data_IF_378385192645
#
_entry.id   IF_378385192645
#
_cell.length_a   1.000
_cell.length_b   1.000
_cell.length_c   1.000
_cell.angle_alpha   90.00
_cell.angle_beta   90.00
_cell.angle_gamma   90.00
#
_symmetry.space_group_name_H-M   'P 1'
#
loop_
_entity.id
_entity.type
_entity.pdbx_description
1 polymer ?
#
# COMPACT_ATOMS: atom_id res chain seq x y z
N UNK A 1 -5.82 14.61 -19.47
CA UNK A 1 -5.67 13.45 -19.66
C UNK A 1 -3.81 13.59 -20.30
N UNK A 2 -3.09 13.42 -19.27
CA UNK A 2 -1.87 12.57 -19.11
C UNK A 2 -1.57 11.62 -19.88
N UNK A 3 -1.33 11.50 -20.85
CA UNK A 3 -0.85 10.02 -21.80
C UNK A 3 0.29 9.23 -21.34
N UNK A 4 -0.13 8.79 -19.87
CA UNK A 4 1.10 7.72 -19.13
C UNK A 4 0.69 6.82 -19.99
N UNK A 5 2.23 6.64 -20.42
CA UNK A 5 1.97 5.38 -21.46
C UNK A 5 1.59 4.10 -20.23
N UNK A 6 1.33 2.95 -21.10
CA UNK A 6 1.53 1.65 -20.19
C UNK A 6 2.58 1.70 -18.81
N UNK A 7 2.54 1.22 -17.82
CA UNK A 7 3.44 0.94 -16.67
C UNK A 7 3.58 -0.63 -16.43
N UNK A 8 2.96 -1.18 -17.18
CA UNK A 8 3.94 -2.99 -17.41
C UNK A 8 3.71 -3.57 -18.94
N UNK A 9 4.93 -3.99 -19.53
CA UNK A 9 5.01 -4.98 -20.51
C UNK A 9 3.17 -5.99 -20.15
N UNK A 10 2.59 -5.68 -21.67
CA UNK A 10 1.21 -6.78 -21.73
C UNK A 10 0.33 -6.02 -21.17
N UNK A 11 0.22 -4.63 -20.25
CA UNK A 11 -0.59 -3.91 -20.01
C UNK A 11 -1.86 -3.93 -20.30
N UNK A 12 -2.92 -5.01 -19.85
CA UNK A 12 -4.41 -4.81 -20.17
C UNK A 12 -5.26 -3.05 -20.56
N UNK A 13 -5.88 -3.22 -21.88
CA UNK A 13 -6.58 -1.85 -22.04
C UNK A 13 -7.84 -1.52 -21.49
N UNK A 14 -7.77 -0.58 -20.66
CA UNK A 14 -9.32 -0.82 -19.69
C UNK A 14 -9.96 0.44 -19.95
N UNK A 15 -11.02 0.65 -20.86
CA UNK A 15 -11.71 1.76 -21.14
C UNK A 15 -12.85 1.94 -20.12
N UNK A 16 -13.74 3.13 -20.39
CA UNK A 16 -14.93 3.24 -19.14
C UNK A 16 -16.05 2.42 -19.72
N UNK A 17 -16.43 2.62 -21.16
CA UNK A 17 -16.88 1.42 -22.21
C UNK A 17 -16.95 0.50 -22.08
N UNK A 18 -15.75 -0.60 -21.60
CA UNK A 18 -15.72 -1.40 -21.72
C UNK A 18 -16.21 -2.23 -20.19
N UNK A 19 -15.66 -1.45 -19.17
CA UNK A 19 -16.14 -1.54 -18.20
C UNK A 19 -17.79 -0.69 -17.72
N UNK A 20 -18.53 -0.35 -18.65
CA UNK A 20 -19.92 -0.27 -18.68
C UNK A 20 -20.45 -1.13 -18.88
N UNK A 21 -20.04 -2.32 -20.42
CA UNK A 21 -20.88 -2.91 -20.74
C UNK A 21 -20.77 -4.22 -20.02
N UNK A 22 -19.62 -3.92 -18.80
CA UNK A 22 -19.11 -5.37 -18.26
C UNK A 22 -20.12 -5.32 -17.26
N UNK A 23 -20.36 -3.93 -16.33
CA UNK A 23 -21.55 -3.87 -15.35
C UNK A 23 -22.99 -4.31 -15.92
N UNK A 24 -23.21 -3.51 -17.83
CA UNK A 24 -24.19 -3.79 -17.74
C UNK A 24 -24.78 -5.39 -18.16
N UNK A 25 -24.05 -6.30 -18.37
CA UNK A 25 -24.10 -7.58 -18.23
C UNK A 25 -24.18 -8.62 -16.74
N UNK A 26 -23.05 -8.04 -16.11
CA UNK A 26 -22.96 -8.80 -14.54
C UNK A 26 -23.89 -8.27 -13.60
N UNK A 27 -23.81 -6.80 -13.27
CA UNK A 27 -24.07 -6.47 -12.50
C UNK A 27 -24.91 -5.25 -13.14
N UNK A 28 -26.50 -5.62 -13.53
CA UNK A 28 -27.70 -4.73 -14.09
C UNK A 28 -28.30 -3.66 -13.47
N UNK A 29 -28.28 -4.04 -11.98
CA UNK A 29 -28.45 -3.05 -10.70
C UNK A 29 -27.95 -2.09 -11.08
N UNK A 30 -27.04 -2.09 -11.11
CA UNK A 30 -25.99 -0.47 -11.15
C UNK A 30 -25.71 0.04 -12.22
N UNK A 31 -26.45 -0.57 -13.36
CA UNK A 31 -26.26 0.28 -14.74
C UNK A 31 -26.82 2.01 -14.86
N UNK A 32 -27.32 2.44 -13.74
CA UNK A 32 -28.03 3.72 -13.34
C UNK A 32 -26.77 4.93 -13.07
N UNK A 33 -25.56 3.84 -11.71
CA UNK A 33 -24.93 4.42 -11.50
C UNK A 33 -23.91 5.04 -12.70
N UNK A 34 -23.50 6.44 -12.24
CA UNK A 34 -22.34 6.92 -12.89
C UNK A 34 -21.18 6.49 -13.13
N UNK A 35 -19.91 6.42 -13.92
CA UNK A 35 -18.84 5.53 -14.23
C UNK A 35 -17.52 6.89 -13.80
N UNK A 36 -16.62 6.99 -13.31
CA UNK A 36 -16.07 8.02 -13.15
C UNK A 36 -14.26 6.96 -13.14
N UNK A 37 -13.62 7.16 -14.25
CA UNK A 37 -11.65 7.04 -13.59
C UNK A 37 -11.29 7.76 -12.46
N UNK A 38 -10.77 7.00 -12.05
CA UNK A 38 -9.97 7.67 -10.80
C UNK A 38 -8.75 7.71 -11.16
N UNK A 39 -8.05 9.04 -11.09
CA UNK A 39 -6.99 9.81 -11.60
C UNK A 39 -6.02 9.02 -10.33
N UNK A 40 -4.53 8.86 -11.50
CA UNK A 40 -3.76 7.84 -10.39
C UNK A 40 -3.69 6.96 -10.10
N UNK A 41 -4.89 6.03 -10.10
CA UNK A 41 -5.86 4.70 -9.78
C UNK A 41 -4.78 3.87 -10.09
N UNK A 42 -4.24 3.33 -8.89
CA UNK A 42 -3.66 1.70 -8.77
C UNK A 42 -2.89 1.36 -9.99
N UNK A 43 -1.18 1.11 -9.41
CA UNK A 43 -0.03 0.76 -10.35
C UNK A 43 -0.81 -0.66 -11.17
N UNK A 44 -1.15 -1.46 -10.40
CA UNK A 44 -1.55 -2.95 -11.04
C UNK A 44 -3.28 -3.11 -11.55
N UNK A 45 -4.25 -2.56 -10.67
CA UNK A 45 -5.29 -2.32 -11.39
C UNK A 45 -5.81 -0.72 -12.32
N UNK A 46 -6.56 -1.22 -12.59
CA UNK A 46 -7.70 -0.07 -13.41
C UNK A 46 -8.64 0.22 -12.28
N UNK A 47 -8.53 1.76 -11.63
CA UNK A 47 -9.65 1.67 -10.42
C UNK A 47 -10.85 2.83 -11.43
N UNK A 48 -12.70 2.79 -11.22
CA UNK A 48 -13.14 3.51 -11.60
C UNK A 48 -14.22 3.51 -10.81
N UNK A 49 -14.31 4.39 -9.92
CA UNK A 49 -15.52 4.93 -9.00
C UNK A 49 -17.15 4.92 -9.86
N UNK A 50 -17.64 4.08 -9.21
CA UNK A 50 -19.32 3.51 -9.51
C UNK A 50 -20.55 4.25 -8.41
N UNK A 51 -20.92 5.22 -9.39
CA UNK A 51 -21.86 6.12 -8.02
C UNK A 51 -20.92 7.20 -7.26
N UNK A 52 -21.43 7.02 -5.75
CA UNK A 52 -20.58 7.73 -5.04
C UNK A 52 -20.35 6.75 -3.52
N UNK A 53 -20.38 4.99 -3.83
CA UNK A 53 -20.17 4.42 -2.76
C UNK A 53 -19.56 3.08 -3.53
N UNK A 54 -19.03 3.06 -4.42
CA UNK A 54 -18.53 1.81 -4.81
C UNK A 54 -17.26 2.06 -5.70
N UNK A 55 -16.32 1.51 -5.89
CA UNK A 55 -15.20 0.98 -6.93
C UNK A 55 -15.24 -0.27 -7.47
N UNK A 56 -14.79 0.07 -8.98
CA UNK A 56 -14.81 -1.44 -9.73
C UNK A 56 -13.08 -1.34 -9.64
N UNK A 57 -12.71 -2.43 -10.01
CA UNK A 57 -11.13 -2.81 -10.11
C UNK A 57 -11.08 -3.77 -11.21
N UNK A 58 -10.33 -3.39 -11.86
CA UNK A 58 -9.75 -4.35 -12.69
C UNK A 58 -8.23 -4.65 -13.02
N UNK A 59 -7.71 -5.81 -13.01
CA UNK A 59 -6.51 -6.21 -13.10
C UNK A 59 -5.85 -6.21 -14.21
N UNK A 60 -5.25 -5.02 -14.20
CA UNK A 60 -4.14 -4.28 -15.47
C UNK A 60 -3.18 -5.37 -16.25
N UNK A 61 -2.62 -6.88 -15.81
CA UNK A 61 -1.98 -7.72 -15.92
C UNK A 61 -2.56 -9.16 -15.23
N UNK A 62 -1.76 -10.17 -15.92
CA UNK A 62 -2.18 -11.30 -15.34
C UNK A 62 -2.68 -12.44 -16.96
N UNK A 63 -1.80 -13.65 -16.35
CA UNK A 63 -2.46 -14.42 -17.75
C UNK A 63 -2.95 -15.71 -17.43
N UNK A 64 -2.97 -16.08 -16.50
CA UNK A 64 -3.70 -16.79 -15.89
C UNK A 64 -4.79 -16.61 -15.36
N UNK A 65 -6.62 -16.53 -15.55
CA UNK A 65 -7.53 -16.11 -14.99
C UNK A 65 -7.91 -16.83 -14.11
N UNK A 66 -7.27 -18.04 -13.64
CA UNK A 66 -7.67 -18.80 -12.51
C UNK A 66 -6.93 -18.21 -11.13
N UNK A 67 -5.91 -18.16 -11.78
CA UNK A 67 -4.79 -18.02 -10.63
C UNK A 67 -5.00 -16.36 -10.33
N UNK A 68 -5.70 -15.63 -10.85
CA UNK A 68 -6.53 -13.66 -11.29
C UNK A 68 -7.15 -13.99 -10.27
N UNK A 69 -8.44 -14.50 -10.22
CA UNK A 69 -9.42 -14.84 -9.61
C UNK A 69 -9.13 -15.33 -7.88
N UNK A 70 -8.00 -16.59 -7.82
CA UNK A 70 -7.68 -16.93 -6.55
C UNK A 70 -7.19 -15.77 -5.60
N UNK A 71 -6.00 -14.93 -6.43
CA UNK A 71 -5.63 -13.88 -5.60
C UNK A 71 -6.67 -13.01 -5.44
N UNK A 72 -8.03 -12.41 -6.71
CA UNK A 72 -8.92 -11.41 -5.63
C UNK A 72 -10.09 -11.95 -4.55
N UNK A 73 -10.18 -13.32 -4.83
CA UNK A 73 -10.62 -14.18 -3.16
C UNK A 73 -9.76 -13.86 -2.14
N UNK A 74 -8.48 -14.34 -2.28
CA UNK A 74 -7.55 -13.78 -1.13
C UNK A 74 -7.40 -12.43 -0.84
N UNK A 75 -7.51 -11.75 -1.67
CA UNK A 75 -7.46 -10.30 -1.25
C UNK A 75 -8.91 -9.77 -0.83
N UNK A 76 -10.10 -10.57 -0.90
CA UNK A 76 -11.19 -10.13 -0.65
C UNK A 76 -11.10 -10.58 0.97
N UNK A 77 -10.64 -11.64 0.95
CA UNK A 77 -10.81 -12.23 2.69
C UNK A 77 -9.86 -11.53 3.38
N UNK A 78 -8.42 -10.92 3.06
CA UNK A 78 -7.75 -10.23 3.67
C UNK A 78 -8.69 -8.71 4.38
N UNK A 79 -9.30 -8.35 2.85
CA UNK A 79 -10.08 -7.16 3.44
C UNK A 79 -11.16 -6.94 4.27
N UNK A 80 -11.92 -7.91 4.30
CA UNK A 80 -12.71 -8.52 5.38
C UNK A 80 -12.18 -8.51 6.41
N UNK A 81 -11.38 -9.14 6.79
CA UNK A 81 -10.55 -9.30 7.88
C UNK A 81 -9.87 -7.88 8.72
N UNK A 82 -9.11 -7.30 7.84
CA UNK A 82 -9.15 -6.14 8.20
C UNK A 82 -9.94 -4.78 8.48
N UNK A 83 -11.30 -4.88 7.65
CA UNK A 83 -12.25 -4.32 8.28
C UNK A 83 -12.83 -4.46 9.23
N UNK A 84 -12.83 -5.60 9.86
CA UNK A 84 -13.55 -6.50 10.99
C UNK A 84 -13.01 -5.43 12.08
N UNK A 85 -11.69 -5.01 12.19
CA UNK A 85 -10.93 -4.64 13.37
C UNK A 85 -10.34 -3.55 13.46
N UNK A 86 -10.38 -3.21 11.71
CA UNK A 86 -9.72 -2.25 11.76
C UNK A 86 -10.47 -0.59 12.45
N UNK A 87 -9.88 0.65 12.85
CA UNK A 87 -11.20 1.52 13.39
C UNK A 87 -11.51 2.44 12.70
N UNK A 88 -10.58 2.97 11.38
CA UNK A 88 -10.46 3.71 10.10
C UNK A 88 -11.17 3.14 8.96
N UNK A 89 -12.03 3.64 8.26
CA UNK A 89 -13.23 2.84 7.27
C UNK A 89 -11.51 2.41 6.26
N UNK A 90 -11.79 1.13 5.47
CA UNK A 90 -11.82 0.67 4.15
C UNK A 90 -12.58 -0.59 3.36
N UNK A 91 -12.30 -0.42 2.31
CA UNK A 91 -12.77 -1.28 1.42
C UNK A 91 -13.54 -2.43 1.74
N UNK A 92 -14.95 -2.62 1.70
CA UNK A 92 -15.25 -3.71 1.73
C UNK A 92 -15.64 -4.61 -0.05
N UNK A 93 -15.28 -6.07 0.18
CA UNK A 93 -15.89 -6.23 -0.52
C UNK A 93 -17.06 -6.65 -0.99
N UNK A 94 -17.29 -6.05 -2.37
CA UNK A 94 -19.15 -6.37 -2.63
C UNK A 94 -18.91 -7.38 -3.36
N UNK A 95 -18.54 -7.49 -4.53
CA UNK A 95 -18.80 -9.28 -5.44
C UNK A 95 -17.44 -9.04 -6.29
N UNK A 96 -17.21 -10.19 -6.72
CA UNK A 96 -16.33 -11.19 -8.09
C UNK A 96 -16.63 -11.06 -9.14
N UNK A 97 -16.44 -10.17 -10.15
CA UNK A 97 -16.88 -10.59 -11.40
C UNK A 97 -16.29 -11.57 -12.22
N UNK A 98 -16.73 -12.09 -13.88
CA UNK A 98 -16.18 -12.51 -14.67
C UNK A 98 -15.62 -11.89 -16.01
N UNK A 99 -14.79 -12.61 -16.21
CA UNK A 99 -14.16 -12.14 -17.76
C UNK A 99 -15.69 -11.86 -18.35
N UNK A 100 -14.95 -11.12 -19.29
CA UNK A 100 -16.50 -10.56 -20.70
C UNK A 100 -15.83 -9.58 -21.77
N UNK A 101 -16.73 -9.38 -22.77
CA UNK A 101 -16.59 -8.10 -23.47
C UNK A 101 -15.04 -7.80 -24.50
N UNK A 102 -14.24 -9.34 -23.96
CA UNK A 102 -12.94 -9.09 -24.43
C UNK A 102 -12.06 -8.47 -23.67
N UNK A 103 -12.27 -8.40 -22.14
CA UNK A 103 -11.54 -8.30 -21.41
C UNK A 103 -11.66 -9.94 -20.57
N UNK A 104 -10.14 -10.30 -20.61
CA UNK A 104 -9.47 -11.70 -20.08
C UNK A 104 -9.85 -12.08 -18.89
N UNK A 105 -9.59 -11.28 -17.91
CA UNK A 105 -9.59 -11.63 -16.34
C UNK A 105 -11.16 -11.07 -15.46
N UNK A 106 -10.93 -11.85 -14.61
CA UNK A 106 -11.85 -11.91 -13.59
C UNK A 106 -11.47 -10.32 -12.69
N UNK A 107 -12.70 -9.62 -12.49
CA UNK A 107 -12.52 -8.47 -11.72
C UNK A 107 -13.94 -8.38 -10.78
N UNK A 108 -13.46 -6.89 -10.15
CA UNK A 108 -14.14 -6.83 -8.63
C UNK A 108 -15.07 -5.53 -8.59
N UNK A 109 -15.76 -5.42 -7.80
CA UNK A 109 -16.00 -4.65 -7.28
C UNK A 109 -16.45 -4.23 -5.62
N UNK A 110 -15.79 -3.08 -4.74
CA UNK A 110 -15.76 -2.78 -3.08
C UNK A 110 -16.64 -1.81 -2.98
N UNK A 111 -16.23 -1.43 -1.63
CA UNK A 111 -17.01 -0.20 -1.35
C UNK A 111 -15.76 0.93 -1.85
N UNK A 112 -16.40 2.23 -2.06
CA UNK A 112 -15.78 3.14 -2.02
C UNK A 112 -15.49 3.68 -0.66
N UNK A 113 -14.12 4.41 -0.42
CA UNK A 113 -13.66 4.94 0.66
C UNK A 113 -13.14 6.53 0.45
N UNK A 114 -14.46 7.27 1.05
CA UNK A 114 -14.07 8.61 0.72
C UNK A 114 -13.34 9.37 1.20
N UNK A 115 -12.28 10.60 0.62
CA UNK A 115 -11.27 11.58 0.92
C UNK A 115 -10.26 11.58 0.06
N UNK A 116 -9.48 12.10 0.36
CA UNK A 116 -7.47 11.98 -0.76
C UNK A 116 -7.29 11.39 -0.05
N UNK A 117 -6.26 10.70 -1.21
CA UNK A 117 -5.29 10.11 -0.54
C UNK A 117 -4.11 11.16 -0.07
N UNK A 118 -3.50 10.67 1.02
CA UNK A 118 -1.98 11.19 1.42
C UNK A 118 -1.24 12.00 0.30
N UNK A 119 -1.15 11.65 -0.79
CA UNK A 119 -0.21 12.28 -1.72
C UNK A 119 -0.49 13.83 -2.06
N UNK A 120 -2.59 13.63 -1.75
CA UNK A 120 -2.85 15.04 -2.56
C UNK A 120 -3.18 15.79 -1.16
N UNK A 121 -3.55 15.61 -0.07
CA UNK A 121 -3.79 15.75 1.31
C UNK A 121 -2.67 15.44 2.42
N UNK A 122 -1.48 16.03 2.55
CA UNK A 122 -0.13 15.59 3.25
C UNK A 122 -0.78 15.80 4.89
N UNK A 123 -0.73 14.55 5.38
CA UNK A 123 -1.18 15.01 6.74
C UNK A 123 0.07 15.09 7.78
N UNK A 124 1.49 15.31 7.44
CA UNK A 124 2.82 14.99 7.71
C UNK A 124 3.28 15.92 9.02
N UNK A 125 2.71 16.86 9.09
CA UNK A 125 2.82 17.84 10.05
C UNK A 125 1.56 17.41 11.32
N UNK A 126 0.60 16.46 10.84
CA UNK A 126 -0.57 16.45 11.82
C UNK A 126 -0.51 15.20 13.01
N UNK A 127 -0.55 15.55 14.35
CA UNK A 127 -0.39 14.85 15.73
C UNK A 127 -1.92 14.36 15.71
N UNK A 128 -2.97 14.47 15.53
CA UNK A 128 -4.20 13.78 15.37
C UNK A 128 -3.98 12.85 14.15
N UNK A 129 -3.68 12.95 13.05
CA UNK A 129 -3.36 12.28 12.12
C UNK A 129 -2.82 10.86 12.82
N UNK A 130 -1.62 11.38 13.17
CA UNK A 130 -0.51 10.30 14.28
C UNK A 130 -1.04 9.46 15.17
N UNK A 131 -2.04 10.12 16.00
CA UNK A 131 -2.74 9.56 17.27
C UNK A 131 -3.63 8.38 16.28
N UNK A 132 -4.77 9.10 15.23
CA UNK A 132 -4.99 7.48 14.66
C UNK A 132 -4.54 6.90 13.79
N UNK A 133 -3.27 6.55 13.51
CA UNK A 133 -2.61 5.59 13.10
C UNK A 133 -2.35 4.93 14.17
N UNK A 134 -1.81 5.81 15.09
CA UNK A 134 -1.74 4.64 16.08
C UNK A 134 -2.51 3.75 16.83
N UNK A 135 -3.66 4.00 16.71
CA UNK A 135 -4.87 3.61 17.31
C UNK A 135 -5.24 2.16 16.00
N UNK A 136 -5.05 2.82 14.91
CA UNK A 136 -4.89 1.79 14.02
C UNK A 136 -4.16 0.50 14.02
N UNK A 137 -2.40 0.87 14.09
CA UNK A 137 -1.89 0.05 14.43
C UNK A 137 -1.55 -0.55 15.80
N UNK A 138 -2.40 -0.16 16.71
CA UNK A 138 -2.25 -1.07 17.77
C UNK A 138 -3.38 -1.76 17.85
N UNK A 139 -4.62 -1.48 16.82
CA UNK A 139 -5.64 -2.44 16.26
C UNK A 139 -4.88 -3.43 15.96
N UNK A 140 -4.12 -3.51 15.05
CA UNK A 140 -3.20 -4.79 14.60
C UNK A 140 -2.70 -5.89 15.27
N UNK A 141 -2.04 -5.00 15.94
CA UNK A 141 -1.00 -5.36 16.90
C UNK A 141 -1.89 -6.45 17.98
N UNK A 142 -3.03 -5.86 17.92
CA UNK A 142 -3.50 -6.80 19.41
C UNK A 142 -4.33 -7.68 18.36
N UNK A 143 -4.92 -7.89 17.39
CA UNK A 143 -5.53 -8.65 16.69
C UNK A 143 -4.91 -10.49 16.41
N UNK A 144 -6.03 -10.89 16.49
CA UNK A 144 -5.10 -12.68 17.02
C UNK A 144 -5.15 -12.92 15.19
N UNK A 145 -3.65 -13.68 15.51
CA UNK A 145 -2.62 -14.45 14.14
C UNK A 145 -3.71 -15.73 13.81
N UNK A 146 -4.29 -16.12 14.76
CA UNK A 146 -4.67 -17.58 14.54
C UNK A 146 -3.35 -18.84 14.71
N UNK A 147 -2.01 -18.14 15.18
CA UNK A 147 -1.55 -18.76 15.06
C UNK A 147 -0.38 -18.76 13.95
N UNK A 148 -0.78 -17.94 13.42
CA UNK A 148 -0.17 -17.57 11.41
C UNK A 148 0.90 -16.75 11.94
N UNK A 149 2.02 -16.84 11.09
CA UNK A 149 3.22 -16.18 10.80
C UNK A 149 3.01 -15.66 9.22
N UNK A 150 4.36 -14.80 9.12
CA UNK A 150 4.57 -14.32 7.51
C UNK A 150 5.02 -15.71 6.75
N UNK A 151 4.40 -15.77 5.62
CA UNK A 151 4.80 -15.93 4.55
C UNK A 151 4.79 -14.87 3.21
N UNK A 152 6.42 -15.52 2.76
CA UNK A 152 6.81 -13.96 1.90
C UNK A 152 6.08 -13.73 0.50
N UNK A 153 5.57 -14.90 -0.04
CA UNK A 153 5.28 -15.06 -1.45
C UNK A 153 3.89 -13.68 -1.45
N UNK A 154 3.08 -13.82 -0.32
CA UNK A 154 1.98 -13.24 -0.94
C UNK A 154 1.97 -11.51 -0.32
N UNK A 155 3.50 -11.12 -0.02
CA UNK A 155 3.79 -9.45 -0.11
C UNK A 155 4.69 -8.77 -0.77
N UNK A 156 4.46 -9.07 -2.28
CA UNK A 156 5.61 -8.44 -3.24
C UNK A 156 7.38 -8.40 -2.71
N UNK A 157 7.27 -9.08 -1.45
CA UNK A 157 8.80 -9.00 -1.03
C UNK A 157 8.60 -7.88 0.56
N UNK A 158 7.30 -7.74 0.87
CA UNK A 158 7.29 -6.98 2.32
C UNK A 158 7.35 -7.90 3.29
N UNK A 159 8.28 -7.77 3.98
CA UNK A 159 8.32 -8.30 5.26
C UNK A 159 8.92 -9.81 5.84
N UNK A 160 8.96 -10.37 6.78
CA UNK A 160 10.34 -11.45 6.68
C UNK A 160 11.83 -10.92 7.31
N UNK A 161 12.71 -11.51 7.09
CA UNK A 161 14.04 -11.46 7.60
C UNK A 161 14.61 -10.40 7.20
N UNK A 162 15.12 -9.15 7.50
CA UNK A 162 15.78 -8.07 7.08
C UNK A 162 17.05 -8.09 6.19
N UNK A 163 18.32 -9.33 6.64
CA UNK A 163 18.91 -9.83 5.55
C UNK A 163 18.64 -10.49 4.19
N UNK A 164 17.22 -10.52 4.15
CA UNK A 164 17.05 -11.74 3.06
C UNK A 164 16.67 -10.73 1.71
N UNK A 165 16.48 -9.25 2.11
CA UNK A 165 16.33 -8.13 1.49
C UNK A 165 17.64 -7.49 0.69
N UNK A 166 19.17 -7.85 1.52
CA UNK A 166 20.23 -7.34 0.52
C UNK A 166 20.61 -7.60 -0.50
N UNK A 167 20.22 -8.64 -1.41
CA UNK A 167 20.03 -7.79 -2.82
C UNK A 167 19.23 -6.99 -3.05
N UNK A 168 18.16 -6.83 -2.85
CA UNK A 168 17.28 -6.09 -3.16
C UNK A 168 17.47 -4.83 -3.49
N UNK A 169 18.13 -4.18 -1.97
CA UNK A 169 18.59 -2.87 -1.15
C UNK A 169 20.02 -2.72 -1.94
N UNK A 170 21.09 -3.75 -2.20
CA UNK A 170 22.35 -3.03 -3.37
C UNK A 170 21.63 -3.13 -4.63
N UNK A 171 21.10 -3.52 -5.18
CA UNK A 171 20.47 -3.38 -6.25
C UNK A 171 19.60 -1.63 -6.41
N UNK A 172 18.70 -1.49 -5.43
CA UNK A 172 17.93 -0.65 -5.44
C UNK A 172 19.01 0.94 -5.25
N UNK A 173 20.17 0.91 -4.80
CA UNK A 173 21.09 1.45 -4.47
C UNK A 173 22.36 1.94 -5.58
N UNK A 174 22.63 0.78 -6.12
CA UNK A 174 23.13 0.84 -7.44
C UNK A 174 22.27 1.25 -8.51
N UNK A 175 20.44 1.44 -8.65
CA UNK A 175 20.13 2.02 -9.72
C UNK A 175 19.97 3.09 -9.22
N UNK A 176 20.14 3.47 -8.47
CA UNK A 176 19.65 5.28 -7.44
C UNK A 176 21.09 6.23 -7.75
N UNK A 177 22.09 5.89 -8.52
CA UNK A 177 22.97 6.56 -7.86
C UNK A 177 22.95 8.03 -9.19
N UNK A 178 22.18 7.42 -9.96
CA UNK A 178 22.18 8.90 -11.03
C UNK A 178 20.72 10.11 -10.54
N UNK A 179 20.10 9.19 -9.27
CA UNK A 179 18.86 10.25 -8.66
C UNK A 179 19.11 11.13 -7.55
N UNK A 180 20.10 11.78 -7.14
CA UNK A 180 20.61 12.63 -5.70
C UNK A 180 19.95 12.01 -4.44
N UNK A 181 20.97 11.12 -4.64
CA UNK A 181 20.61 10.06 -3.56
C UNK A 181 22.08 9.99 -2.69
N UNK A 182 21.83 10.19 -1.44
CA UNK A 182 23.07 10.00 -0.57
C UNK A 182 23.23 8.50 -0.21
N UNK A 183 23.37 7.67 -1.45
CA UNK A 183 23.81 5.99 -1.71
C UNK A 183 24.50 5.40 -0.42
N UNK A 184 25.49 6.11 -0.57
CA UNK A 184 26.80 5.77 0.98
C UNK A 184 26.22 5.93 2.14
N UNK A 185 25.64 7.05 2.59
CA UNK A 185 24.64 6.76 3.54
C UNK A 185 23.65 6.07 4.09
N UNK A 186 23.13 6.01 3.22
CA UNK A 186 21.71 4.46 2.83
C UNK A 186 22.53 3.54 2.75
N UNK A 187 23.58 3.16 2.43
CA UNK A 187 24.11 1.73 2.71
C UNK A 187 24.84 1.45 3.80
N UNK A 188 25.62 2.42 4.29
CA UNK A 188 25.98 2.50 6.20
C UNK A 188 24.43 2.39 6.69
N UNK A 189 23.64 2.80 6.59
CA UNK A 189 22.28 3.11 7.53
C UNK A 189 21.74 1.51 7.29
N UNK A 190 21.84 0.66 5.91
CA UNK A 190 21.04 -0.43 6.53
C UNK A 190 22.37 -1.38 6.84
N UNK A 191 23.74 -1.11 6.47
CA UNK A 191 24.38 -2.25 7.76
C UNK A 191 24.16 -2.51 8.95
N UNK A 192 23.98 -1.12 9.60
CA UNK A 192 23.60 -1.05 10.37
C UNK A 192 22.05 -1.85 11.11
N UNK A 193 21.34 -1.79 10.25
CA UNK A 193 19.90 -2.00 10.59
C UNK A 193 19.36 -3.36 10.22
N UNK A 194 20.08 -3.96 9.23
CA UNK A 194 19.92 -5.20 8.60
C UNK A 194 20.31 -5.98 9.64
N UNK A 195 20.60 -6.42 10.74
CA UNK A 195 21.39 -7.66 11.40
C UNK A 195 20.26 -7.37 12.87
N UNK A 196 19.58 -6.66 12.83
CA UNK A 196 18.82 -6.27 14.11
C UNK A 196 17.54 -7.54 14.22
N UNK A 197 17.75 -7.82 15.18
CA UNK A 197 16.97 -9.31 15.91
C UNK A 197 15.33 -8.86 15.88
N UNK A 198 14.37 -9.91 15.73
CA UNK A 198 13.37 -9.80 16.26
C UNK A 198 12.53 -8.92 16.84
N UNK A 199 11.89 -8.08 17.22
CA UNK A 199 11.09 -6.99 18.31
C UNK A 199 10.21 -7.79 19.10
N UNK A 200 9.75 -9.05 18.28
CA UNK A 200 8.59 -10.04 19.19
C UNK A 200 8.08 -10.60 18.01
N UNK A 201 7.04 -10.97 18.28
CA UNK A 201 6.40 -12.30 17.48
C UNK A 201 5.85 -11.58 16.46
N UNK A 202 5.00 -12.60 15.24
CA UNK A 202 4.30 -11.49 14.36
C UNK A 202 3.42 -10.91 14.49
N UNK A 203 2.50 -9.98 13.67
CA UNK A 203 1.34 -8.94 14.36
C UNK A 203 0.92 -9.27 13.35
N UNK A 204 -0.82 -8.62 13.16
CA UNK A 204 -1.37 -8.65 11.76
C UNK A 204 -0.62 -7.29 11.73
N UNK A 205 -0.52 -7.21 10.11
CA UNK A 205 -0.43 -5.96 9.68
C UNK A 205 -0.77 -5.51 7.94
N UNK A 206 -1.12 -4.36 7.93
CA UNK A 206 -1.20 -4.05 6.92
C UNK A 206 -0.34 -4.46 5.21
N UNK A 207 1.13 -4.11 5.90
CA UNK A 207 2.23 -3.97 4.86
C UNK A 207 2.89 -3.20 3.74
N UNK A 208 1.66 -2.16 3.45
CA UNK A 208 2.19 -1.27 2.45
C UNK A 208 1.46 0.02 3.36
N UNK A 209 1.76 0.48 3.93
CA UNK A 209 1.30 1.77 4.75
C UNK A 209 2.13 3.16 3.95
N UNK A 210 1.84 2.88 2.44
CA UNK A 210 2.30 4.03 1.67
C UNK A 210 1.40 5.30 1.49
N UNK A 211 1.51 6.49 1.31
CA UNK A 211 1.11 8.06 0.89
C UNK A 211 -0.45 7.71 0.11
N UNK A 212 -0.25 6.35 -1.08
CA UNK A 212 -1.65 6.34 -1.70
C UNK A 212 -2.51 5.15 -1.19
N UNK A 213 -2.16 4.86 -0.07
CA UNK A 213 -3.14 3.73 0.31
C UNK A 213 -3.62 4.41 1.85
N UNK A 214 -3.73 5.60 2.23
CA UNK A 214 -3.60 6.03 3.08
C UNK A 214 -4.76 7.43 2.80
N UNK A 215 -5.94 7.44 3.12
CA UNK A 215 -6.85 8.23 3.03
C UNK A 215 -7.14 8.99 4.46
N UNK A 216 -7.08 10.50 3.80
CA UNK A 216 -6.94 11.84 4.86
C UNK A 216 -8.57 12.42 4.72
N UNK A 217 -8.98 13.02 5.73
CA UNK A 217 -10.13 13.87 5.97
C UNK A 217 -9.70 14.68 6.57
N UNK A 218 -9.77 15.90 6.15
CA UNK A 218 -9.73 17.44 7.22
C UNK A 218 -8.56 16.73 8.11
N UNK A 219 -7.26 16.52 7.77
CA UNK A 219 -5.96 16.07 8.07
C UNK A 219 -6.00 15.24 9.63
N UNK A 220 -7.03 14.43 9.55
CA UNK A 220 -7.62 13.18 9.97
C UNK A 220 -7.10 11.58 9.40
N UNK A 221 -7.03 10.97 9.88
CA UNK A 221 -7.00 9.39 8.93
C UNK A 221 -8.59 9.19 8.53
N UNK A 222 -8.28 9.01 7.59
CA UNK A 222 -10.33 8.86 6.53
C UNK A 222 -10.12 7.15 6.22
N UNK A 223 -9.33 6.70 6.56
CA UNK A 223 -9.00 4.99 5.77
C UNK A 223 -7.74 4.79 5.35
N UNK A 224 -8.01 3.56 4.95
CA UNK A 224 -6.62 2.64 4.26
C UNK A 224 -7.43 1.74 3.21
N UNK A 225 -6.44 2.14 1.97
CA UNK A 225 -6.60 1.01 0.90
C UNK A 225 -6.02 -0.07 0.53
N UNK A 226 -5.70 -0.79 -0.41
CA UNK A 226 -5.23 -1.64 -0.42
C UNK A 226 -4.78 -2.64 0.37
N UNK A 227 -6.08 -3.23 0.66
CA UNK A 227 -5.88 -3.45 2.05
C UNK A 227 -5.50 -5.54 1.99
N UNK A 228 -5.58 -6.15 0.41
CA UNK A 228 -5.45 -7.09 0.10
C UNK A 228 -4.09 -8.03 0.82
N UNK A 229 -3.38 -7.05 1.49
CA UNK A 229 -2.12 -7.91 1.67
C UNK A 229 -2.72 -8.30 3.38
N UNK A 230 -3.41 -7.80 3.78
CA UNK A 230 -3.50 -8.06 5.54
C UNK A 230 -3.57 -9.49 5.96
N UNK A 231 -2.16 -9.67 6.45
CA UNK A 231 -1.68 -10.70 7.24
C UNK A 231 -0.37 -10.30 8.53
N UNK A 232 -0.08 -11.44 8.96
CA UNK A 232 1.24 -11.55 10.07
C UNK A 232 2.12 -11.63 9.34
N UNK A 233 2.94 -10.25 10.32
CA UNK A 233 4.49 -9.90 9.73
C UNK A 233 5.39 -9.35 10.93
N UNK A 234 6.01 -8.95 11.08
CA UNK A 234 7.00 -8.11 11.78
C UNK A 234 6.43 -7.34 12.30
N UNK A 235 6.21 -6.96 13.39
CA UNK A 235 5.52 -6.26 14.16
C UNK A 235 6.13 -4.84 13.69
N UNK A 236 6.78 -4.45 13.72
CA UNK A 236 7.49 -3.44 12.98
C UNK A 236 7.49 -2.41 11.88
N UNK A 237 6.89 -4.00 10.58
CA UNK A 237 6.69 -3.81 9.46
C UNK A 237 6.00 -2.37 9.23
N UNK A 238 4.49 -1.93 9.32
CA UNK A 238 4.00 -0.93 9.45
C UNK A 238 4.04 0.16 10.27
N UNK A 239 5.48 0.52 10.76
CA UNK A 239 5.72 1.42 11.59
C UNK A 239 6.57 2.42 10.02
N UNK A 240 6.71 1.47 8.88
CA UNK A 240 6.88 2.23 7.61
C UNK A 240 6.26 3.95 7.53
N UNK A 241 4.91 3.61 7.81
CA UNK A 241 4.18 4.65 7.53
C UNK A 241 4.24 5.96 8.44
N UNK A 242 5.58 5.86 9.82
CA UNK A 242 5.79 6.80 10.52
C UNK A 242 7.20 7.37 9.56
N UNK A 243 8.22 7.31 8.61
CA UNK A 243 8.61 8.08 7.57
C UNK A 243 8.42 8.45 6.21
N UNK A 244 7.06 7.40 5.82
CA UNK A 244 6.28 8.00 4.40
C UNK A 244 5.36 9.03 4.75
N UNK A 245 4.49 8.50 6.03
CA UNK A 245 3.65 9.87 6.00
C UNK A 245 4.08 10.99 7.14
N UNK A 246 4.60 11.00 8.15
CA UNK A 246 4.98 11.74 9.29
C UNK A 246 6.00 12.95 9.07
N UNK A 247 6.58 13.85 9.63
CA UNK A 247 7.77 15.00 10.21
C UNK A 247 7.89 14.49 11.44
N UNK A 248 9.44 14.74 12.03
CA UNK A 248 9.55 14.22 13.03
C UNK A 248 8.43 14.50 14.54
N UNK A 249 7.79 15.93 14.46
CA UNK A 249 7.21 15.88 15.94
C UNK A 249 5.68 14.89 15.91
N UNK A 250 5.24 14.80 14.27
CA UNK A 250 4.44 13.83 14.48
C UNK A 250 4.62 12.21 14.28
N UNK A 251 5.89 11.85 13.98
CA UNK A 251 6.37 10.57 14.42
C UNK A 251 6.56 10.69 15.28
N UNK A 252 6.81 11.24 16.18
CA UNK A 252 7.15 11.16 17.92
C UNK A 252 5.99 10.77 18.54
N UNK A 253 4.30 11.76 18.52
CA UNK A 253 3.59 10.86 18.71
C UNK A 253 2.99 9.78 18.47
N UNK A 254 3.39 9.30 17.18
CA UNK A 254 3.17 7.72 16.91
C UNK A 254 3.67 6.64 17.67
N UNK A 255 5.00 7.30 17.64
CA UNK A 255 6.23 6.31 18.48
C UNK A 255 5.25 6.16 20.15
N UNK A 256 5.67 7.53 20.69
CA UNK A 256 4.62 7.40 22.15
C UNK A 256 3.64 7.09 22.21
N UNK A 257 2.06 6.89 21.49
CA UNK A 257 0.85 6.30 21.43
C UNK A 257 1.33 4.97 21.39
N UNK A 258 2.09 4.32 20.85
CA UNK A 258 2.55 3.06 20.43
C UNK A 258 3.24 2.74 21.25
N UNK A 259 3.95 3.20 22.19
CA UNK A 259 5.16 2.52 23.26
C UNK A 259 5.94 1.87 22.58
N UNK A 260 6.25 2.33 21.09
CA UNK A 260 7.36 1.55 20.49
C UNK A 260 8.93 1.22 21.22
N UNK A 261 9.42 0.28 21.30
CA UNK A 261 11.00 -0.07 21.88
C UNK A 261 12.25 0.69 21.03
N UNK A 262 13.37 1.20 21.61
CA UNK A 262 14.12 1.50 20.64
C UNK A 262 14.33 0.70 19.65
N UNK A 263 14.33 -0.93 19.70
CA UNK A 263 14.73 -2.05 18.83
C UNK A 263 13.62 -2.06 17.65
N UNK A 264 12.30 -1.58 17.84
CA UNK A 264 10.98 -1.72 17.40
C UNK A 264 11.30 -0.64 16.33
N UNK A 265 11.20 0.68 16.66
CA UNK A 265 11.51 1.82 16.10
C UNK A 265 12.73 1.62 14.54
N UNK A 266 13.87 0.99 15.69
CA UNK A 266 15.14 1.11 14.47
C UNK A 266 14.39 0.01 13.44
N UNK A 267 13.83 -1.31 13.64
CA UNK A 267 13.56 -2.05 13.04
C UNK A 267 12.47 -1.25 11.57
N UNK A 268 11.68 -0.66 12.14
CA UNK A 268 10.49 0.01 11.32
C UNK A 268 11.30 0.89 10.56
N UNK A 269 12.43 2.19 10.94
CA UNK A 269 13.40 2.82 9.70
C UNK A 269 14.35 1.77 9.23
N UNK A 270 14.78 0.76 9.32
CA UNK A 270 15.00 -0.89 7.92
C UNK A 270 14.13 -0.50 7.28
N UNK A 271 12.69 -1.15 7.60
CA UNK A 271 11.56 -1.64 6.57
C UNK A 271 11.30 -0.16 6.06
N UNK A 272 11.31 0.89 6.23
CA UNK A 272 11.21 1.95 5.45
C UNK A 272 11.78 2.79 4.22
N UNK A 273 13.30 2.21 4.73
CA UNK A 273 14.49 1.90 4.18
C UNK A 273 14.44 1.41 2.64
N UNK A 274 13.96 0.28 2.90
CA UNK A 274 13.84 -0.69 2.21
C UNK A 274 13.16 -0.57 1.22
N UNK A 275 11.63 -0.32 1.53
CA UNK A 275 10.30 0.23 1.04
C UNK A 275 10.88 1.53 -0.48
N UNK A 276 11.35 2.25 0.42
CA UNK A 276 11.55 3.36 0.04
C UNK A 276 12.14 3.57 -1.54
N UNK A 277 13.43 2.54 -1.00
CA UNK A 277 14.74 2.96 -2.46
C UNK A 277 13.72 2.22 -3.54
N UNK A 278 13.19 1.71 -3.65
CA UNK A 278 12.63 0.75 -5.16
C UNK A 278 12.00 2.07 -5.49
N UNK A 279 11.27 2.54 -4.91
CA UNK A 279 9.97 3.96 -5.21
C UNK A 279 10.88 5.09 -6.12
N UNK A 280 12.27 5.25 -5.93
CA UNK A 280 12.85 6.34 -6.13
C UNK A 280 13.26 5.89 -7.87
N UNK A 281 13.94 5.07 -7.95
CA UNK A 281 14.53 4.98 -9.46
C UNK A 281 13.03 4.19 -10.82
N UNK A 282 12.70 2.83 -9.77
CA UNK A 282 11.43 2.60 -10.66
C UNK A 282 10.52 3.30 -11.03
N UNK A 283 9.55 4.34 -10.06
CA UNK A 283 8.85 4.99 -10.94
C UNK A 283 9.44 6.41 -11.20
N UNK A 284 10.61 6.78 -11.53
CA UNK A 284 11.73 7.93 -11.72
C UNK A 284 10.64 8.58 -13.02
N UNK A 285 10.46 7.60 -14.11
CA UNK A 285 9.85 8.35 -15.55
C UNK A 285 8.26 7.85 -15.26
N UNK A 286 7.89 6.80 -14.79
CA UNK A 286 6.56 6.93 -14.96
C UNK A 286 5.33 7.08 -14.13
N UNK A 287 6.00 7.41 -12.72
CA UNK A 287 5.14 8.12 -11.81
C UNK A 287 5.74 8.78 -10.79
N UNK A 288 6.52 10.60 -11.40
CA UNK A 288 7.52 11.02 -10.47
C UNK A 288 6.68 11.49 -9.21
N UNK A 289 5.47 11.73 -8.87
CA UNK A 289 5.03 11.89 -7.30
C UNK A 289 5.43 10.61 -7.02
N UNK A 290 5.50 9.24 -6.84
CA UNK A 290 5.95 7.84 -6.13
C UNK A 290 7.21 8.01 -6.12
N UNK A 291 8.09 8.04 -7.28
CA UNK A 291 9.39 8.84 -6.93
C UNK A 291 9.92 9.81 -6.18
N UNK A 292 9.22 11.12 -6.16
CA UNK A 292 9.59 12.26 -4.98
C UNK A 292 8.93 11.96 -3.49
N UNK A 293 8.07 10.75 -3.57
CA UNK A 293 7.55 10.11 -2.16
C UNK A 293 8.91 9.52 -1.61
N UNK A 294 9.41 8.46 -2.49
CA UNK A 294 10.94 7.40 -1.78
C UNK A 294 11.60 8.75 -1.29
N UNK A 295 12.08 9.79 -2.12
CA UNK A 295 13.10 10.74 -1.89
C UNK A 295 12.70 11.27 -0.66
N UNK A 296 11.60 11.89 -0.29
CA UNK A 296 11.36 12.41 0.66
C UNK A 296 11.50 11.13 1.92
N UNK A 297 10.72 10.09 1.85
CA UNK A 297 11.04 9.29 3.06
C UNK A 297 12.36 8.52 2.72
N UNK A 298 13.16 8.65 2.03
CA UNK A 298 14.73 7.92 2.98
C UNK A 298 15.52 9.50 3.01
N UNK A 299 15.25 10.57 3.11
CA UNK A 299 15.60 11.78 3.93
C UNK A 299 15.28 11.91 5.19
N UNK A 300 13.71 11.37 5.60
CA UNK A 300 13.43 11.44 6.78
C UNK A 300 14.05 9.96 7.36
N UNK A 301 14.52 8.75 6.83
CA UNK A 301 15.10 7.67 7.43
C UNK A 301 16.57 8.18 7.87
N UNK A 302 17.35 9.39 6.82
CA UNK A 302 18.90 9.34 6.86
C UNK A 302 18.37 10.68 8.43
N UNK A 303 17.69 10.87 9.15
CA UNK A 303 17.61 12.05 9.96
C UNK A 303 17.02 11.38 11.04
N UNK A 304 16.40 10.00 10.75
CA UNK A 304 16.55 9.81 11.96
C UNK A 304 14.50 9.42 12.51
#
# INVERSE_FOLDING_TARGET
>A
MTDQGPMHERQLTVTPDLVRRLLDDQLPQHRHLPLRPVAGGGTVCAVLRLGEGLAVRLPLTGDDPVQVRAGLEAEAQASAALAAICPAPAPLPVTLCRPGHGYPLPWSVQTWVPGHDALVEDPAGSSAFAEDLAAVLDAFRTADTSGRTFVGEQRDGRGGHLPDHDEWVAHCLGQSVDHDLDTASLAGLWADLRDLPPAGPDVMTHGDLMPGNVIVTHGRLGGLLDTGGFGPADRALDLVAAWHLLHAPARAVLRDQLGCTDLEWARGRAWALQQALGLVWYYARTHPVISATGRRTLARVLTG
#
